data_IF_672221187654
#
_entry.id   IF_672221187654
#
_cell.length_a   1.000
_cell.length_b   1.000
_cell.length_c   1.000
_cell.angle_alpha   90.00
_cell.angle_beta   90.00
_cell.angle_gamma   90.00
#
_symmetry.space_group_name_H-M   'P 1'
#
loop_
_entity.id
_entity.type
_entity.pdbx_description
1 polymer ?
#
# COMPACT_ATOMS: atom_id res chain seq x y z
N UNK A 1 -37.65 5.82 -31.28
CA UNK A 1 -37.93 5.05 -30.71
C UNK A 1 -37.75 3.47 -31.50
N UNK A 2 -36.81 2.23 -31.46
CA UNK A 2 -36.20 1.06 -31.84
C UNK A 2 -36.27 0.27 -31.31
N UNK A 3 -37.41 -0.91 -31.60
CA UNK A 3 -37.70 -1.84 -30.86
C UNK A 3 -36.73 -2.83 -30.82
N UNK A 4 -36.30 -3.45 -29.53
CA UNK A 4 -35.53 -4.68 -29.18
C UNK A 4 -36.25 -6.22 -29.84
N UNK A 5 -35.66 -6.66 -30.92
CA UNK A 5 -36.14 -7.81 -31.19
C UNK A 5 -35.44 -9.17 -29.98
N UNK A 6 -36.19 -10.10 -29.10
CA UNK A 6 -35.94 -10.75 -28.86
C UNK A 6 -35.95 -12.17 -29.67
N UNK A 7 -34.87 -12.74 -29.98
CA UNK A 7 -35.00 -14.01 -30.68
C UNK A 7 -34.71 -15.13 -29.17
N UNK A 8 -35.90 -15.64 -28.96
CA UNK A 8 -36.32 -17.13 -28.27
C UNK A 8 -36.06 -18.32 -29.54
N UNK A 9 -35.66 -18.95 -29.27
CA UNK A 9 -35.51 -20.21 -29.95
C UNK A 9 -35.72 -21.41 -29.19
N UNK A 10 -36.85 -21.59 -29.56
CA UNK A 10 -37.89 -22.67 -29.01
C UNK A 10 -38.34 -23.41 -30.47
N UNK A 11 -38.02 -24.56 -30.79
CA UNK A 11 -38.87 -25.51 -31.78
C UNK A 11 -39.36 -26.83 -31.23
N UNK A 12 -40.44 -26.80 -31.47
CA UNK A 12 -41.96 -28.08 -30.87
C UNK A 12 -41.42 -29.66 -30.96
N UNK A 13 -41.45 -30.34 -29.49
CA UNK A 13 -42.58 -31.20 -29.42
C UNK A 13 -42.49 -32.80 -29.79
N UNK A 14 -43.04 -33.83 -29.47
CA UNK A 14 -43.78 -34.58 -27.96
C UNK A 14 -42.99 -35.39 -27.18
N UNK A 15 -43.73 -35.59 -26.05
CA UNK A 15 -43.77 -37.00 -25.31
C UNK A 15 -42.72 -38.43 -25.45
N UNK A 16 -42.19 -38.72 -24.12
CA UNK A 16 -42.68 -39.30 -23.44
C UNK A 16 -41.18 -39.10 -22.44
N UNK A 17 -42.49 -40.11 -21.19
CA UNK A 17 -41.81 -39.04 -19.35
C UNK A 17 -41.63 -40.73 -19.08
N UNK A 18 -40.72 -41.09 -18.07
CA UNK A 18 -40.65 -40.43 -16.81
C UNK A 18 -38.77 -40.38 -16.14
N UNK A 19 -39.12 -39.61 -14.79
CA UNK A 19 -38.21 -38.87 -13.67
C UNK A 19 -36.85 -39.83 -13.14
N UNK A 20 -36.45 -40.43 -12.30
CA UNK A 20 -35.01 -39.38 -12.01
C UNK A 20 -33.85 -40.43 -11.35
N UNK A 21 -32.38 -39.97 -11.74
CA UNK A 21 -31.51 -40.60 -11.60
C UNK A 21 -29.94 -39.72 -11.56
N UNK A 22 -29.65 -39.40 -10.23
CA UNK A 22 -28.27 -39.44 -9.89
C UNK A 22 -27.23 -38.88 -10.45
N UNK A 23 -26.91 -37.44 -10.21
CA UNK A 23 -25.46 -36.97 -10.49
C UNK A 23 -24.37 -37.64 -10.03
N UNK A 24 -23.50 -37.52 -11.39
CA UNK A 24 -22.11 -37.84 -11.09
C UNK A 24 -21.33 -37.38 -11.93
N UNK A 25 -20.95 -36.08 -11.78
CA UNK A 25 -19.60 -35.56 -11.89
C UNK A 25 -18.87 -34.91 -10.90
N UNK A 26 -18.05 -35.46 -10.16
CA UNK A 26 -17.00 -35.20 -9.02
C UNK A 26 -15.72 -34.06 -9.87
N UNK A 27 -15.75 -33.16 -9.21
CA UNK A 27 -15.66 -32.12 -9.44
C UNK A 27 -14.34 -32.06 -7.59
N UNK A 28 -13.07 -32.54 -7.60
CA UNK A 28 -12.29 -31.98 -6.76
C UNK A 28 -12.34 -30.91 -6.30
N UNK A 29 -12.80 -30.63 -5.09
CA UNK A 29 -12.27 -29.52 -3.78
C UNK A 29 -10.90 -29.73 -3.57
N UNK A 30 -10.25 -29.30 -4.75
CA UNK A 30 -9.29 -28.77 -4.36
C UNK A 30 -8.79 -27.37 -3.75
N UNK A 31 -9.15 -27.06 -2.52
CA UNK A 31 -8.91 -26.20 -1.43
C UNK A 31 -6.91 -25.67 -2.50
N UNK A 32 -7.38 -24.94 -3.47
CA UNK A 32 -5.53 -24.31 -3.87
C UNK A 32 -5.41 -23.47 -2.70
N UNK A 33 -4.56 -23.93 -1.80
CA UNK A 33 -3.81 -23.66 -1.16
C UNK A 33 -2.35 -22.79 -1.80
N UNK A 34 -2.67 -21.54 -2.03
CA UNK A 34 -1.89 -20.51 -2.68
C UNK A 34 -0.87 -20.71 -1.71
N UNK A 35 0.35 -21.18 -1.53
CA UNK A 35 1.18 -21.20 -0.24
C UNK A 35 2.06 -19.81 -0.86
N UNK A 36 2.19 -19.01 0.25
CA UNK A 36 2.24 -17.84 0.34
C UNK A 36 3.82 -17.37 -0.10
N UNK A 37 3.86 -16.49 -1.22
CA UNK A 37 4.81 -15.87 -2.32
C UNK A 37 6.06 -16.04 -0.88
N UNK A 38 7.13 -16.25 -1.14
CA UNK A 38 8.48 -15.87 -0.24
C UNK A 38 8.61 -14.72 -0.97
N UNK A 39 8.24 -13.37 0.30
CA UNK A 39 8.39 -11.88 0.13
C UNK A 39 9.93 -11.69 0.76
N UNK A 40 10.85 -11.69 -0.30
CA UNK A 40 11.78 -11.25 0.09
C UNK A 40 12.05 -10.23 1.05
N UNK A 41 12.74 -9.91 2.34
CA UNK A 41 12.55 -8.60 2.60
C UNK A 41 13.79 -7.65 2.02
N UNK A 42 12.61 -6.31 2.24
CA UNK A 42 13.20 -5.37 1.41
C UNK A 42 14.73 -5.02 1.79
N UNK A 43 14.94 -4.95 3.21
CA UNK A 43 16.68 -4.89 3.16
C UNK A 43 17.21 -5.85 2.85
N UNK A 44 16.86 -7.11 2.24
CA UNK A 44 18.03 -7.62 1.16
C UNK A 44 17.70 -6.90 0.29
N UNK A 45 16.60 -6.60 -0.35
CA UNK A 45 16.51 -5.73 -1.61
C UNK A 45 17.79 -4.56 -1.73
N UNK A 46 17.38 -3.80 -1.00
CA UNK A 46 18.04 -2.36 -1.02
C UNK A 46 19.07 -2.04 0.40
N UNK A 47 19.86 -1.59 -0.20
CA UNK A 47 20.94 -1.18 1.35
C UNK A 47 21.21 0.81 1.39
N UNK A 48 21.16 1.34 1.91
CA UNK A 48 21.95 2.79 1.82
C UNK A 48 23.22 2.43 2.38
N UNK A 49 24.29 2.93 1.47
CA UNK A 49 25.62 3.23 1.25
C UNK A 49 25.92 3.86 2.49
N UNK A 50 27.17 3.19 2.83
CA UNK A 50 27.62 3.96 4.55
C UNK A 50 28.04 5.13 4.63
N UNK A 51 28.44 6.13 3.54
CA UNK A 51 29.38 6.87 3.17
C UNK A 51 28.32 8.15 2.71
N UNK A 52 26.83 7.70 3.25
CA UNK A 52 26.24 8.81 3.03
C UNK A 52 25.84 9.50 4.41
N UNK A 53 25.93 10.94 4.08
CA UNK A 53 25.45 11.83 5.58
C UNK A 53 24.43 11.92 5.82
N UNK A 54 24.18 11.56 7.23
CA UNK A 54 23.29 11.86 8.04
C UNK A 54 22.08 12.93 7.53
N UNK A 55 22.38 14.09 7.28
CA UNK A 55 21.77 14.72 6.71
C UNK A 55 21.16 14.66 5.23
N UNK A 56 21.63 14.27 4.39
CA UNK A 56 21.19 13.37 3.11
C UNK A 56 20.18 12.42 3.72
N UNK A 57 20.26 11.32 4.02
CA UNK A 57 19.54 10.06 4.78
C UNK A 57 18.42 10.62 5.11
N UNK A 58 18.27 11.91 6.10
CA UNK A 58 17.14 12.18 6.44
C UNK A 58 16.31 12.99 5.40
N UNK A 59 16.97 13.90 4.71
CA UNK A 59 15.98 14.74 3.83
C UNK A 59 15.81 13.57 2.57
N UNK A 60 16.12 12.47 2.22
CA UNK A 60 15.50 11.47 0.94
C UNK A 60 14.78 10.61 1.87
N UNK A 61 14.67 10.70 3.08
CA UNK A 61 13.55 10.07 4.08
C UNK A 61 12.38 11.13 3.90
N UNK A 62 12.46 12.46 3.82
CA UNK A 62 11.47 13.15 3.89
C UNK A 62 10.94 13.50 2.31
N UNK A 63 11.80 13.23 1.47
CA UNK A 63 10.93 12.76 0.23
C UNK A 63 10.48 11.75 -0.29
N UNK A 64 10.76 10.43 0.36
CA UNK A 64 10.16 9.09 0.17
C UNK A 64 8.97 9.43 0.98
N UNK A 65 8.40 9.73 2.24
CA UNK A 65 7.46 10.47 3.11
C UNK A 65 6.17 11.10 2.27
N UNK A 66 6.44 12.61 1.54
CA UNK A 66 6.22 13.39 0.73
C UNK A 66 5.56 12.16 -0.18
N UNK A 67 6.26 11.74 -0.76
CA UNK A 67 5.96 10.83 -2.42
C UNK A 67 4.87 9.90 -1.87
N UNK A 68 4.91 9.24 -0.65
CA UNK A 68 4.31 8.53 -0.16
C UNK A 68 2.54 9.20 -0.08
N UNK A 69 2.98 9.99 0.73
CA UNK A 69 1.66 10.85 1.28
C UNK A 69 0.96 11.32 -0.26
N UNK A 70 1.53 11.88 -1.14
CA UNK A 70 0.43 11.92 -2.52
C UNK A 70 0.36 10.60 -3.34
N UNK A 71 0.95 9.39 -3.56
CA UNK A 71 0.48 8.52 -3.60
C UNK A 71 -0.25 7.44 -2.92
N UNK A 72 -0.83 8.00 -1.54
CA UNK A 72 -1.81 7.19 -0.85
C UNK A 72 -3.01 8.43 -0.53
N UNK A 73 -2.63 9.55 -0.89
CA UNK A 73 -3.44 10.44 -1.19
C UNK A 73 -4.20 10.41 -2.77
N UNK A 74 -3.72 10.29 -3.51
CA UNK A 74 -4.28 9.82 -5.29
C UNK A 74 -4.99 8.44 -4.90
N UNK A 75 -4.51 7.64 -4.08
CA UNK A 75 -5.51 6.10 -4.22
C UNK A 75 -6.01 6.07 -2.64
N UNK A 76 -6.55 7.21 -1.80
CA UNK A 76 -7.20 7.51 -1.26
C UNK A 76 -9.06 7.80 -2.29
N UNK A 77 -8.42 8.47 -2.92
CA UNK A 77 -9.78 9.40 -4.14
C UNK A 77 -9.83 7.89 -5.32
N UNK A 78 -9.40 7.39 -5.28
CA UNK A 78 -9.85 6.39 -6.37
C UNK A 78 -10.59 5.32 -5.80
N UNK A 79 -9.99 5.06 -4.23
CA UNK A 79 -10.68 4.15 -3.28
C UNK A 79 -12.14 4.22 -3.27
N UNK A 80 -13.46 3.74 -4.06
CA UNK A 80 -14.44 3.99 -3.54
C UNK A 80 -14.85 2.90 -2.23
N UNK A 81 -15.43 2.91 -0.91
CA UNK A 81 -15.86 1.82 0.01
C UNK A 81 -14.87 1.71 0.93
N UNK A 82 -14.57 0.54 1.14
CA UNK A 82 -14.18 -0.05 2.66
C UNK A 82 -12.32 0.07 3.00
N UNK A 83 -11.97 0.41 1.85
CA UNK A 83 -10.60 0.58 1.68
C UNK A 83 -10.32 2.25 1.91
N UNK A 84 -10.51 3.33 1.61
CA UNK A 84 -10.72 4.37 1.92
C UNK A 84 -9.70 4.99 3.10
N UNK A 85 -10.54 4.52 4.41
CA UNK A 85 -10.09 4.95 5.56
C UNK A 85 -8.73 4.25 5.85
N UNK A 86 -8.16 2.76 5.32
CA UNK A 86 -6.79 2.40 5.21
C UNK A 86 -5.87 3.57 4.41
N UNK A 87 -6.13 4.28 3.06
CA UNK A 87 -5.46 4.95 2.39
C UNK A 87 -5.36 6.30 2.80
N UNK A 88 -6.18 7.15 3.71
CA UNK A 88 -6.13 8.06 4.70
C UNK A 88 -5.41 7.99 6.04
N UNK A 89 -5.40 6.27 6.34
CA UNK A 89 -4.45 6.71 7.66
C UNK A 89 -2.81 5.85 7.26
N UNK A 90 -2.42 5.25 6.07
CA UNK A 90 -1.12 5.94 5.38
C UNK A 90 -0.52 7.20 5.40
N UNK A 91 -1.40 8.08 4.65
CA UNK A 91 -1.10 9.47 4.60
C UNK A 91 -1.11 10.04 6.12
N UNK A 92 -1.96 9.67 6.38
CA UNK A 92 -1.55 10.65 8.08
C UNK A 92 -0.13 9.68 9.00
N UNK A 93 -0.23 8.81 8.89
CA UNK A 93 1.05 8.32 8.88
C UNK A 93 2.15 8.59 8.47
N UNK A 94 2.24 8.81 7.24
CA UNK A 94 3.33 9.56 6.80
C UNK A 94 3.99 10.60 7.41
N UNK A 95 2.63 11.84 7.19
CA UNK A 95 2.83 12.69 7.79
C UNK A 95 3.24 13.40 9.23
N UNK A 96 2.75 11.87 9.77
CA UNK A 96 3.12 12.19 11.46
C UNK A 96 4.97 11.78 11.29
N UNK A 97 5.38 10.62 10.45
CA UNK A 97 6.76 10.50 10.39
C UNK A 97 7.31 11.99 9.67
N UNK A 98 7.08 12.41 8.97
CA UNK A 98 7.56 13.72 8.43
C UNK A 98 7.80 14.64 9.41
N UNK A 99 7.20 14.70 10.81
CA UNK A 99 7.34 15.79 11.56
C UNK A 99 8.66 15.15 12.54
N UNK A 100 8.52 13.52 12.79
CA UNK A 100 10.02 12.59 13.81
C UNK A 100 10.86 13.35 12.88
N UNK A 101 10.89 13.08 11.38
CA UNK A 101 12.71 13.12 10.41
C UNK A 101 12.74 14.59 10.44
N UNK A 102 11.92 15.77 10.29
CA UNK A 102 12.09 16.94 10.41
C UNK A 102 12.77 17.43 11.76
N UNK A 103 12.50 16.95 13.03
CA UNK A 103 13.05 16.87 14.16
C UNK A 103 13.90 16.66 14.88
N UNK A 104 14.59 15.36 13.45
CA UNK A 104 15.67 14.12 13.76
C UNK A 104 17.00 15.14 13.16
N UNK A 105 16.26 15.69 12.42
CA UNK A 105 17.51 16.75 11.40
C UNK A 105 17.39 17.70 12.08
N UNK A 106 16.80 18.60 12.88
CA UNK A 106 16.88 20.02 13.61
C UNK A 106 17.93 19.06 14.77
N UNK A 107 17.93 18.10 15.37
CA UNK A 107 18.72 17.64 16.42
C UNK A 107 20.30 17.52 15.82
N UNK A 108 20.35 17.14 14.38
CA UNK A 108 21.82 16.92 13.63
C UNK A 108 22.63 18.27 13.83
N UNK A 109 21.32 19.27 12.77
CA UNK A 109 21.85 21.02 12.94
C UNK A 109 22.45 21.28 14.27
N UNK A 110 21.69 20.61 15.13
CA UNK A 110 21.79 21.70 16.18
C UNK A 110 23.15 20.81 16.98
N UNK A 111 23.48 19.56 16.82
CA UNK A 111 24.51 18.98 17.37
C UNK A 111 26.17 19.64 16.97
N UNK A 112 25.92 20.00 15.10
CA UNK A 112 26.61 20.47 14.76
C UNK A 112 27.01 21.85 15.21
N UNK A 113 26.52 22.50 15.68
CA UNK A 113 26.96 23.60 16.50
C UNK A 113 27.60 23.65 17.73
N UNK A 114 28.95 24.29 17.83
CA UNK A 114 29.96 24.33 18.88
C UNK A 114 29.25 25.06 20.12
N UNK A 115 29.29 23.98 21.36
CA UNK A 115 29.22 24.79 21.91
C UNK A 115 29.67 26.33 22.58
N UNK A 116 29.09 26.86 22.99
CA UNK A 116 29.85 28.34 22.92
C UNK A 116 30.59 28.50 24.23
N UNK A 117 31.62 28.76 24.60
CA UNK A 117 32.67 28.41 25.88
C UNK A 117 31.71 29.45 26.73
N UNK A 118 32.19 29.05 28.23
CA UNK A 118 31.83 29.79 29.32
C UNK A 118 31.86 31.13 29.45
N UNK A 119 31.28 32.17 29.58
CA UNK A 119 31.75 34.12 29.38
C UNK A 119 33.07 33.99 30.94
N UNK A 120 33.95 33.77 29.85
CA UNK A 120 35.36 34.62 30.20
C UNK A 120 35.32 35.47 31.59
N UNK A 121 35.10 35.15 32.74
CA UNK A 121 34.90 35.77 34.10
C UNK A 121 36.34 36.74 34.33
N UNK A 122 36.40 37.96 33.77
CA UNK A 122 38.22 38.44 33.93
C UNK A 122 37.77 38.97 35.60
N UNK A 123 38.66 38.34 36.23
CA UNK A 123 38.99 39.42 37.50
C UNK A 123 39.63 40.42 37.21
#
# INVERSE_FOLDING_TARGET
MKKITRLTLVGPVPADAPTPGQKTHASVTGSNQRKPRRTVPLKQMFSVREDVDTMTLLTHASDLLESLALISANFADECDGSQRHIAVAIKQLSALAEIVVCRARDQVVQQGSPASPPPEVRH
#
